data_IF_867683361208
#
_entry.id   IF_867683361208
#
_cell.length_a   1.000
_cell.length_b   1.000
_cell.length_c   1.000
_cell.angle_alpha   90.00
_cell.angle_beta   90.00
_cell.angle_gamma   90.00
#
_symmetry.space_group_name_H-M   'P 1'
#
loop_
_entity.id
_entity.type
_entity.pdbx_description
1 polymer ?
#
# COMPACT_ATOMS: atom_id res chain seq x y z
N UNK A 1 -25.57 -4.08 5.09
CA UNK A 1 -25.01 -4.22 4.51
C UNK A 1 -23.33 -3.39 4.68
N UNK A 2 -22.45 -3.94 5.03
CA UNK A 2 -21.27 -3.12 5.81
C UNK A 2 -20.32 -2.60 4.29
N UNK A 3 -19.43 -1.26 4.96
CA UNK A 3 -18.89 -0.67 4.01
C UNK A 3 -17.01 -0.60 4.55
N UNK A 4 -16.44 -0.87 4.22
CA UNK A 4 -15.39 -0.59 4.77
C UNK A 4 -14.01 -0.13 3.37
N UNK A 5 -13.42 0.81 3.89
CA UNK A 5 -12.18 1.79 3.69
C UNK A 5 -10.64 0.72 4.04
N UNK A 6 -10.08 0.81 2.37
CA UNK A 6 -9.07 -0.38 2.64
C UNK A 6 -7.62 0.46 2.40
N UNK A 7 -7.16 1.05 3.25
CA UNK A 7 -6.07 2.62 2.76
C UNK A 7 -4.80 1.55 2.22
N UNK A 8 -4.25 2.32 2.04
CA UNK A 8 -3.30 2.04 1.16
C UNK A 8 -1.77 2.53 2.27
N UNK A 9 -1.04 2.17 1.97
CA UNK A 9 0.62 2.54 2.74
C UNK A 9 1.51 2.92 1.62
N UNK A 10 2.52 3.83 2.49
CA UNK A 10 3.62 4.28 1.94
C UNK A 10 4.41 3.47 3.35
N UNK A 11 6.21 3.81 2.74
CA UNK A 11 7.66 3.31 3.70
C UNK A 11 8.04 4.73 3.41
N UNK A 12 8.41 5.16 4.45
CA UNK A 12 8.82 6.29 5.26
C UNK A 12 10.59 5.90 4.54
N UNK A 13 11.01 4.22 5.25
CA UNK A 13 11.71 4.08 4.82
C UNK A 13 11.56 2.28 4.69
N UNK A 14 13.20 1.51 4.13
CA UNK A 14 12.61 0.53 3.04
C UNK A 14 13.92 0.05 3.31
N UNK A 15 14.64 -0.67 4.31
CA UNK A 15 15.94 -1.24 4.44
C UNK A 15 15.65 -2.88 4.39
N UNK A 16 16.99 -3.97 3.92
CA UNK A 16 16.82 -5.31 3.62
C UNK A 16 18.09 -5.09 4.52
N UNK A 17 18.38 -6.20 5.52
CA UNK A 17 19.26 -6.74 6.64
C UNK A 17 19.63 -7.57 6.25
N UNK A 18 19.19 -8.48 5.67
CA UNK A 18 19.83 -9.53 5.37
C UNK A 18 18.35 -11.03 4.43
N UNK A 19 19.27 -12.19 4.28
CA UNK A 19 18.36 -12.91 3.61
C UNK A 19 18.45 -14.44 4.74
N UNK A 20 16.59 -14.79 4.59
CA UNK A 20 16.54 -16.33 5.64
C UNK A 20 17.08 -17.54 4.65
N UNK A 21 17.71 -18.64 5.30
CA UNK A 21 17.49 -19.82 4.37
C UNK A 21 16.28 -20.32 3.62
N UNK A 22 15.43 -19.92 4.02
CA UNK A 22 14.04 -20.07 3.03
C UNK A 22 13.83 -19.35 2.04
N UNK A 23 14.35 -17.64 1.54
CA UNK A 23 14.92 -16.96 0.59
C UNK A 23 14.06 -15.84 0.92
N UNK A 24 13.59 -15.72 2.34
CA UNK A 24 12.31 -14.41 2.84
C UNK A 24 13.60 -13.76 2.97
N UNK A 25 13.84 -12.34 2.86
CA UNK A 25 14.46 -10.66 2.99
C UNK A 25 13.96 -10.76 4.71
N UNK A 26 15.16 -10.35 4.95
CA UNK A 26 14.26 -9.81 6.75
C UNK A 26 14.67 -7.94 6.27
N UNK A 27 13.16 -7.66 6.95
CA UNK A 27 12.95 -5.94 6.29
C UNK A 27 13.38 -5.04 7.90
N UNK A 28 13.37 -4.05 7.53
CA UNK A 28 13.23 -3.08 8.95
C UNK A 28 12.95 -2.05 7.98
N UNK A 29 11.36 -1.45 8.56
CA UNK A 29 10.80 0.03 7.42
C UNK A 29 9.86 0.56 8.38
N UNK A 30 9.86 1.45 8.33
CA UNK A 30 8.78 2.39 8.84
C UNK A 30 7.97 2.71 7.56
N UNK A 31 6.49 2.33 7.66
CA UNK A 31 5.11 2.55 7.42
C UNK A 31 4.39 2.62 7.84
N UNK A 32 3.38 3.65 6.96
CA UNK A 32 2.41 4.58 7.51
C UNK A 32 1.40 4.66 6.37
N UNK A 33 0.20 4.56 6.84
CA UNK A 33 -1.46 4.49 6.03
C UNK A 33 -1.56 5.93 5.53
N UNK A 34 -2.20 5.91 4.67
CA UNK A 34 -2.26 6.97 3.99
C UNK A 34 -3.82 7.23 3.49
N UNK A 35 -4.09 8.06 3.51
CA UNK A 35 -5.73 8.44 2.85
C UNK A 35 -6.28 8.29 1.30
N UNK A 36 -5.51 7.97 0.37
CA UNK A 36 -5.86 6.97 -0.99
C UNK A 36 -6.41 5.50 -0.62
N UNK A 37 -7.35 5.01 -0.38
CA UNK A 37 -8.12 4.14 -0.32
C UNK A 37 -9.22 3.19 -1.39
N UNK A 38 -9.16 2.11 -1.45
CA UNK A 38 -10.03 1.10 -1.91
C UNK A 38 -11.44 1.20 -1.05
N UNK A 39 -12.55 0.71 -1.22
CA UNK A 39 -13.84 0.59 -0.62
C UNK A 39 -14.38 -1.34 -1.53
N UNK A 40 -14.86 -1.40 0.00
CA UNK A 40 -15.58 -2.81 -0.06
C UNK A 40 -16.76 -2.86 0.68
N UNK A 41 -17.65 -3.45 -0.08
CA UNK A 41 -19.00 -3.58 0.03
C UNK A 41 -19.03 -5.20 0.34
N UNK A 42 -19.94 -5.55 1.49
CA UNK A 42 -20.08 -6.73 1.72
C UNK A 42 -21.51 -6.90 2.56
N UNK A 43 -22.34 -7.68 2.26
CA UNK A 43 -23.83 -8.37 2.65
C UNK A 43 -23.52 -9.73 3.04
N UNK A 44 -24.05 -10.19 3.81
CA UNK A 44 -24.37 -12.00 3.05
C UNK A 44 -25.03 -12.20 2.56
N UNK A 45 -24.81 -13.46 2.11
CA UNK A 45 -25.50 -14.11 1.02
C UNK A 45 -25.54 -15.50 1.24
N UNK A 46 -25.86 -16.32 0.26
CA UNK A 46 -25.73 -18.01 0.15
C UNK A 46 -24.35 -18.52 -0.30
N UNK A 47 -24.31 -17.50 -1.52
CA UNK A 47 -22.47 -17.91 -2.16
C UNK A 47 -21.72 -17.10 -1.81
N UNK A 48 -20.29 -17.31 -2.04
CA UNK A 48 -19.40 -16.43 -1.77
C UNK A 48 -19.21 -15.67 -3.11
N UNK A 49 -19.26 -14.34 -3.65
CA UNK A 49 -18.94 -13.82 -4.63
C UNK A 49 -18.06 -12.66 -4.55
N UNK A 50 -17.16 -12.23 -5.57
CA UNK A 50 -16.42 -10.99 -5.46
C UNK A 50 -16.90 -10.58 -6.73
N UNK A 51 -16.80 -8.84 -6.60
CA UNK A 51 -17.61 -8.44 -8.18
C UNK A 51 -16.42 -6.87 -7.89
N UNK A 52 -16.61 -6.36 -8.97
CA UNK A 52 -15.98 -4.67 -9.34
C UNK A 52 -17.37 -4.24 -9.38
N UNK A 53 -17.11 -2.66 -8.53
CA UNK A 53 -18.26 -1.78 -8.68
C UNK A 53 -17.94 -1.14 -9.69
N UNK A 54 -18.79 -0.77 -10.19
CA UNK A 54 -19.09 -0.10 -11.77
C UNK A 54 -18.78 0.99 -11.50
N UNK A 55 -17.77 2.00 -12.02
CA UNK A 55 -17.54 3.66 -11.83
C UNK A 55 -16.12 3.62 -10.87
N UNK A 56 -15.73 3.10 -10.32
CA UNK A 56 -14.35 3.50 -10.07
C UNK A 56 -13.47 3.80 -10.66
N UNK A 57 -11.55 3.95 -10.40
CA UNK A 57 -10.83 4.29 -11.65
C UNK A 57 -10.94 3.42 -13.22
N UNK A 58 -11.52 2.34 -12.81
CA UNK A 58 -11.79 1.52 -14.20
C UNK A 58 -12.84 1.94 -15.06
N UNK A 59 -13.45 3.38 -14.81
CA UNK A 59 -13.79 4.09 -15.54
C UNK A 59 -13.53 4.47 -17.18
N UNK A 60 -12.08 4.70 -17.02
CA UNK A 60 -11.64 4.91 -18.39
C UNK A 60 -11.42 3.71 -18.91
N UNK A 61 -11.36 2.43 -18.55
CA UNK A 61 -11.43 0.96 -19.45
C UNK A 61 -12.03 0.35 -19.72
N UNK A 62 -13.01 0.46 -20.20
CA UNK A 62 -14.46 -0.66 -20.68
C UNK A 62 -13.46 -1.49 -21.21
N UNK A 63 -12.89 -2.33 -21.20
CA UNK A 63 -12.21 -3.56 -21.92
C UNK A 63 -12.62 -4.90 -21.04
N UNK A 64 -13.20 -5.50 -21.06
CA UNK A 64 -13.22 -7.00 -20.47
C UNK A 64 -12.26 -7.66 -22.17
N UNK A 65 -11.09 -7.95 -21.24
CA UNK A 65 -10.17 -8.96 -21.55
C UNK A 65 -11.03 -10.43 -21.42
N UNK A 66 -10.89 -10.96 -22.36
CA UNK A 66 -11.47 -12.31 -22.86
C UNK A 66 -10.74 -13.24 -21.29
N UNK A 67 -9.92 -12.60 -20.41
CA UNK A 67 -9.11 -13.81 -19.72
C UNK A 67 -9.78 -13.43 -18.00
N UNK A 68 -10.54 -12.74 -18.00
CA UNK A 68 -11.43 -12.56 -16.20
C UNK A 68 -10.39 -10.89 -15.77
N UNK A 69 -9.57 -10.83 -16.74
CA UNK A 69 -8.76 -9.32 -15.78
C UNK A 69 -9.48 -8.18 -16.04
N UNK A 70 -9.51 -7.10 -15.07
CA UNK A 70 -9.63 -5.91 -15.36
C UNK A 70 -9.38 -5.45 -16.17
N UNK A 71 -9.29 -3.93 -16.67
CA UNK A 71 -8.13 -3.53 -17.63
C UNK A 71 -7.27 -2.83 -16.33
N UNK A 72 -7.69 -2.90 -15.05
CA UNK A 72 -6.52 -2.38 -13.79
C UNK A 72 -5.60 -3.76 -13.15
N UNK A 73 -5.35 -4.80 -14.52
CA UNK A 73 -5.12 -5.76 -13.79
C UNK A 73 -5.37 -6.91 -12.68
N UNK A 74 -6.45 -6.11 -12.25
CA UNK A 74 -7.12 -6.99 -11.15
C UNK A 74 -8.41 -8.06 -11.40
N UNK A 75 -8.16 -9.23 -10.81
CA UNK A 75 -8.77 -10.59 -10.86
C UNK A 75 -9.97 -10.34 -9.62
N UNK A 76 -11.21 -10.99 -9.85
CA UNK A 76 -11.83 -10.87 -9.01
C UNK A 76 -12.50 -12.37 -8.97
N UNK A 77 -11.80 -13.05 -9.01
CA UNK A 77 -11.59 -14.89 -8.74
C UNK A 77 -11.20 -15.28 -7.43
N UNK A 78 -11.37 -16.59 -7.49
CA UNK A 78 -10.18 -17.46 -6.37
C UNK A 78 -8.70 -16.81 -6.08
N UNK A 79 -8.31 -16.24 -7.02
CA UNK A 79 -6.69 -15.32 -6.87
C UNK A 79 -6.72 -14.70 -5.85
N UNK A 80 -7.81 -13.56 -5.90
CA UNK A 80 -7.97 -12.43 -5.19
C UNK A 80 -8.10 -12.64 -3.67
N UNK A 81 -6.84 -11.95 -3.15
CA UNK A 81 -6.71 -11.88 -1.64
C UNK A 81 -7.90 -11.52 -1.31
N UNK A 82 -9.00 -10.72 -1.37
CA UNK A 82 -10.52 -11.13 -0.79
C UNK A 82 -10.97 -12.01 -0.51
N UNK A 83 -10.95 -12.60 -1.66
CA UNK A 83 -12.09 -14.02 -1.91
C UNK A 83 -10.91 -14.99 -1.31
N UNK A 84 -9.63 -15.44 -0.98
CA UNK A 84 -8.93 -16.09 -0.50
C UNK A 84 -9.32 -15.72 1.35
N UNK A 85 -9.32 -14.59 1.76
CA UNK A 85 -9.27 -14.11 3.29
C UNK A 85 -10.87 -14.83 3.62
N UNK A 86 -11.85 -14.63 2.49
CA UNK A 86 -13.01 -15.21 2.89
C UNK A 86 -13.03 -16.83 3.46
N UNK A 87 -12.06 -17.32 2.16
CA UNK A 87 -12.07 -18.74 2.66
C UNK A 87 -11.68 -19.54 3.73
N UNK A 88 -10.57 -18.63 3.91
CA UNK A 88 -9.46 -18.81 5.26
C UNK A 88 -10.61 -19.06 6.57
N UNK A 89 -11.15 -17.68 6.26
CA UNK A 89 -12.36 -17.74 7.66
C UNK A 89 -13.05 -18.61 7.19
N UNK A 90 -13.81 -19.10 6.54
CA UNK A 90 -15.07 -19.79 6.23
C UNK A 90 -14.42 -21.67 6.55
N UNK A 91 -13.11 -21.99 6.62
CA UNK A 91 -12.57 -22.92 7.31
C UNK A 91 -12.04 -22.89 8.87
N UNK A 92 -11.24 -22.04 8.80
CA UNK A 92 -10.92 -21.83 10.38
C UNK A 92 -11.84 -21.55 11.46
N UNK A 93 -12.79 -21.05 10.94
CA UNK A 93 -13.98 -20.66 11.81
C UNK A 93 -15.28 -21.32 11.34
N UNK A 94 -15.71 -22.80 9.98
CA UNK A 94 -16.66 -23.42 10.18
C UNK A 94 -17.91 -22.63 9.82
N UNK A 95 -17.32 -21.51 9.03
CA UNK A 95 -18.74 -20.89 8.37
C UNK A 95 -19.65 -21.54 6.69
N UNK A 96 -20.37 -21.55 6.68
CA UNK A 96 -21.21 -22.44 5.97
C UNK A 96 -21.94 -21.16 5.06
N UNK A 97 -21.95 -19.68 5.63
CA UNK A 97 -22.87 -18.75 4.92
C UNK A 97 -21.88 -18.23 3.84
N UNK A 98 -22.28 -17.79 2.82
CA UNK A 98 -21.62 -16.86 1.63
C UNK A 98 -21.47 -15.18 2.13
N UNK A 99 -20.72 -14.39 1.38
CA UNK A 99 -20.68 -13.47 1.23
C UNK A 99 -20.97 -12.55 -0.20
N UNK A 100 -21.61 -11.40 -0.21
CA UNK A 100 -21.55 -10.60 -1.96
C UNK A 100 -20.50 -9.88 -1.31
N UNK A 101 -19.11 -9.24 -1.92
CA UNK A 101 -18.56 -8.81 -2.06
C UNK A 101 -18.28 -7.68 -2.66
N UNK A 102 -18.71 -6.36 -2.96
CA UNK A 102 -18.30 -5.27 -4.26
C UNK A 102 -16.82 -4.68 -3.57
N UNK A 103 -16.00 -4.91 -4.89
CA UNK A 103 -14.50 -4.13 -4.84
C UNK A 103 -14.36 -2.94 -5.61
N UNK A 104 -14.42 -1.75 -5.11
CA UNK A 104 -13.86 -0.65 -5.81
C UNK A 104 -12.67 -0.33 -5.68
N UNK A 105 -11.48 -0.49 -6.59
CA UNK A 105 -10.40 -0.18 -6.63
C UNK A 105 -10.13 1.30 -7.32
N UNK A 106 -9.20 2.01 -5.86
CA UNK A 106 -8.41 3.40 -6.21
C UNK A 106 -7.07 2.85 -6.15
N UNK A 107 -6.63 2.23 -4.94
CA UNK A 107 -5.00 2.02 -5.50
C UNK A 107 -4.60 1.50 -6.47
N UNK A 108 -3.69 2.41 -7.19
CA UNK A 108 -2.74 1.77 -8.48
C UNK A 108 -2.39 -0.03 -7.91
N UNK A 109 -2.88 -1.05 -8.89
CA UNK A 109 -1.99 -2.32 -8.82
C UNK A 109 -0.63 -2.34 -9.32
N UNK A 110 0.19 -3.44 -7.85
CA UNK A 110 1.54 -3.19 -8.66
C UNK A 110 2.17 -2.00 -8.28
N UNK A 111 1.98 -1.09 -7.20
CA UNK A 111 2.38 0.01 -7.31
C UNK A 111 3.41 0.60 -6.04
N UNK A 112 3.70 -0.63 -5.37
CA UNK A 112 4.35 -0.42 -4.30
C UNK A 112 3.80 0.03 -2.62
N UNK A 113 2.38 0.51 -3.15
CA UNK A 113 1.55 0.68 -2.14
C UNK A 113 0.27 -0.19 -1.29
N UNK A 114 0.88 -1.46 -1.31
CA UNK A 114 0.11 -2.46 -0.74
C UNK A 114 -1.73 -2.83 -1.04
N UNK A 115 -2.07 -2.12 -1.80
CA UNK A 115 -3.62 -2.31 -2.52
C UNK A 115 -4.29 -3.50 -2.35
N UNK A 116 -3.70 -4.42 -2.51
CA UNK A 116 -4.27 -5.77 -2.51
C UNK A 116 -4.35 -6.50 -1.31
N UNK A 117 -3.23 -6.21 -0.50
CA UNK A 117 -3.04 -6.33 1.01
C UNK A 117 -4.31 -5.91 1.97
N UNK A 118 -4.15 -4.33 1.50
CA UNK A 118 -5.40 -3.70 2.30
C UNK A 118 -6.91 -3.89 2.17
N UNK A 119 -7.07 -4.35 0.94
CA UNK A 119 -8.10 -5.27 0.78
C UNK A 119 -8.57 -6.26 1.72
N UNK A 120 -7.38 -6.94 1.51
CA UNK A 120 -7.85 -8.66 2.47
C UNK A 120 -7.52 -7.99 3.76
N UNK A 121 -7.11 -7.25 4.47
CA UNK A 121 -7.20 -6.70 5.56
C UNK A 121 -8.37 -6.27 5.79
N UNK A 122 -8.72 -5.16 5.11
CA UNK A 122 -10.29 -5.07 5.10
C UNK A 122 -11.35 -6.34 4.98
N UNK A 123 -11.42 -7.34 4.57
CA UNK A 123 -12.22 -8.26 4.02
C UNK A 123 -12.03 -9.19 5.34
N UNK A 124 -10.87 -9.03 5.74
CA UNK A 124 -10.85 -9.92 6.97
C UNK A 124 -11.40 -9.47 8.26
N UNK A 125 -11.60 -8.08 8.39
CA UNK A 125 -11.76 -7.17 9.57
C UNK A 125 -13.67 -7.46 8.94
N UNK A 126 -13.93 -7.04 8.26
CA UNK A 126 -15.52 -6.87 7.65
C UNK A 126 -16.44 -8.29 7.79
N UNK A 127 -15.69 -9.19 7.08
CA UNK A 127 -16.15 -10.93 7.30
C UNK A 127 -16.36 -11.07 8.72
N UNK A 128 -15.37 -10.91 9.67
CA UNK A 128 -15.46 -10.94 11.18
C UNK A 128 -16.13 -10.14 11.96
N UNK A 129 -16.79 -9.03 11.07
CA UNK A 129 -17.90 -8.11 11.19
C UNK A 129 -19.09 -9.23 11.32
N UNK A 130 -18.84 -9.74 9.77
CA UNK A 130 -20.14 -9.74 9.11
C UNK A 130 -21.14 -10.97 9.86
N UNK A 131 -19.77 -11.69 9.82
CA UNK A 131 -20.38 -13.22 10.58
C UNK A 131 -20.60 -13.39 11.77
N UNK A 132 -20.42 -12.33 12.84
CA UNK A 132 -19.98 -12.43 14.44
C UNK A 132 -19.17 -13.47 14.60
N UNK A 133 -17.96 -13.16 13.73
CA UNK A 133 -17.25 -14.43 14.36
C UNK A 133 -16.37 -14.49 15.58
N UNK A 134 -16.35 -13.26 15.97
CA UNK A 134 -15.32 -12.21 17.52
C UNK A 134 -13.85 -12.70 17.05
N UNK A 135 -13.65 -12.37 16.29
CA UNK A 135 -12.06 -12.99 16.44
C UNK A 135 -11.31 -11.67 16.90
N UNK A 136 -10.70 -12.30 17.69
CA UNK A 136 -9.21 -11.02 18.01
C UNK A 136 -8.61 -10.09 16.80
N UNK A 137 -7.82 -8.98 17.97
CA UNK A 137 -6.91 -8.60 16.71
C UNK A 137 -6.51 -9.60 16.62
N UNK A 138 -5.65 -10.29 17.59
CA UNK A 138 -4.59 -11.19 17.40
C UNK A 138 -4.85 -12.32 16.28
N UNK A 139 -5.50 -12.95 16.50
CA UNK A 139 -5.83 -14.02 15.24
C UNK A 139 -5.94 -13.51 14.21
N UNK A 140 -6.72 -12.33 13.76
CA UNK A 140 -6.99 -11.69 12.50
C UNK A 140 -5.08 -11.05 11.50
N UNK A 141 -3.95 -10.63 12.77
CA UNK A 141 -3.07 -10.31 12.38
C UNK A 141 -2.40 -12.08 11.84
N UNK A 142 -2.22 -12.96 12.31
CA UNK A 142 -2.55 -14.54 12.32
C UNK A 142 -2.54 -14.89 11.24
N UNK A 143 -4.17 -14.70 10.69
CA UNK A 143 -4.78 -15.10 9.46
C UNK A 143 -4.12 -14.25 8.73
N UNK A 144 -3.88 -13.14 8.62
CA UNK A 144 -3.36 -12.09 7.27
C UNK A 144 -1.94 -11.76 7.91
N UNK A 145 -1.25 -12.82 8.16
CA UNK A 145 0.28 -13.44 7.84
C UNK A 145 0.41 -14.13 6.86
N UNK A 146 -0.62 -15.65 7.13
CA UNK A 146 -0.65 -16.80 6.15
C UNK A 146 -1.22 -16.10 4.15
N UNK A 147 -1.79 -14.81 4.72
CA UNK A 147 -2.28 -14.47 3.21
C UNK A 147 -1.68 -13.32 2.50
N UNK A 148 -0.32 -12.81 3.48
CA UNK A 148 0.33 -11.78 2.85
C UNK A 148 1.29 -10.76 3.97
N UNK A 149 2.81 -10.49 3.85
CA UNK A 149 3.23 -9.89 4.62
C UNK A 149 2.83 -8.56 4.95
N UNK A 150 2.34 -7.81 4.01
CA UNK A 150 1.94 -6.65 4.50
C UNK A 150 0.61 -6.34 4.61
N UNK A 151 -0.41 -7.60 5.03
CA UNK A 151 -1.83 -7.76 5.56
C UNK A 151 -1.51 -7.27 7.00
N UNK A 152 -0.80 -7.90 8.09
CA UNK A 152 -0.69 -7.67 9.15
C UNK A 152 -0.76 -6.16 9.66
N UNK A 153 0.08 -5.55 9.06
CA UNK A 153 0.29 -3.67 9.06
C UNK A 153 -1.19 -3.45 8.84
N UNK A 154 -1.53 -3.55 7.76
CA UNK A 154 -2.58 -3.17 7.06
C UNK A 154 -3.65 -3.28 8.06
N UNK A 155 -3.94 -4.21 8.67
CA UNK A 155 -5.20 -4.60 9.62
C UNK A 155 -5.09 -3.90 11.22
N UNK A 156 -3.25 -3.47 11.57
CA UNK A 156 -2.91 -2.05 12.32
C UNK A 156 -3.06 -0.77 12.11
N UNK A 157 -2.77 -0.45 11.09
CA UNK A 157 -2.93 1.11 10.43
C UNK A 157 -2.09 2.12 11.43
N UNK A 158 -2.11 3.16 10.86
CA UNK A 158 -1.26 4.03 11.14
C UNK A 158 -0.09 4.28 10.92
N UNK A 159 0.96 4.57 11.74
CA UNK A 159 2.30 4.76 12.08
C UNK A 159 3.20 3.46 12.07
N UNK A 160 3.68 2.61 12.19
CA UNK A 160 4.29 1.59 12.66
C UNK A 160 6.14 1.23 12.31
N UNK A 161 6.82 0.98 12.94
CA UNK A 161 8.27 0.02 12.55
C UNK A 161 7.69 -1.22 12.13
N UNK A 162 7.94 -2.22 11.18
CA UNK A 162 7.65 -3.47 10.95
C UNK A 162 8.84 -3.99 10.07
N UNK A 163 9.41 -5.06 11.12
CA UNK A 163 10.39 -6.02 10.91
C UNK A 163 9.86 -7.24 10.51
N UNK A 164 11.34 -7.62 10.10
CA UNK A 164 11.28 -9.35 10.31
C UNK A 164 10.47 -9.88 8.65
N UNK A 165 9.95 -10.46 8.82
CA UNK A 165 9.20 -10.62 7.04
C UNK A 165 8.12 -9.67 6.84
N UNK A 166 7.76 -8.77 7.55
CA UNK A 166 6.53 -8.31 7.90
C UNK A 166 5.49 -8.24 9.05
N UNK A 167 5.78 -9.64 9.99
CA UNK A 167 5.17 -9.81 10.93
C UNK A 167 5.35 -9.05 12.07
N UNK A 168 6.52 -8.23 12.40
CA UNK A 168 7.02 -7.81 13.46
C UNK A 168 6.34 -6.42 13.58
N UNK A 169 5.37 -5.79 14.34
CA UNK A 169 4.81 -4.86 13.61
C UNK A 169 4.27 -3.86 15.14
N UNK A 170 5.77 -2.90 15.73
CA UNK A 170 5.43 -1.69 16.62
C UNK A 170 4.50 -0.66 16.10
N UNK A 171 3.66 -0.47 16.52
CA UNK A 171 3.11 0.70 16.46
C UNK A 171 3.90 2.14 17.37
N UNK A 172 3.71 3.21 16.02
CA UNK A 172 4.60 4.25 17.13
C UNK A 172 3.69 5.19 16.81
N UNK A 173 3.20 6.25 17.86
CA UNK A 173 2.83 7.77 18.00
C UNK A 173 3.04 8.37 19.42
N UNK A 174 3.43 9.97 18.69
CA UNK A 174 1.87 10.44 18.18
C UNK A 174 2.99 10.18 16.25
N UNK A 175 1.83 9.98 15.58
CA UNK A 175 1.85 9.96 14.07
C UNK A 175 1.97 11.15 13.39
N UNK A 176 2.80 11.53 12.68
CA UNK A 176 2.86 12.90 11.95
C UNK A 176 1.55 12.81 10.87
N UNK A 177 1.08 13.60 10.59
CA UNK A 177 0.04 14.15 9.62
C UNK A 177 0.44 14.88 8.85
N UNK A 178 0.93 14.65 7.52
CA UNK A 178 1.24 15.60 5.99
C UNK A 178 0.87 15.50 5.24
N UNK A 179 0.52 15.98 4.20
CA UNK A 179 0.53 15.80 2.65
C UNK A 179 1.13 15.51 1.65
N UNK A 180 0.83 14.19 0.77
CA UNK A 180 1.91 13.74 0.08
C UNK A 180 1.40 14.02 -1.53
N UNK A 181 1.63 13.87 -2.59
CA UNK A 181 1.47 14.13 -3.82
C UNK A 181 1.90 12.48 -4.35
N UNK A 182 1.56 11.56 -4.81
CA UNK A 182 1.99 10.19 -5.25
C UNK A 182 1.71 10.09 -6.81
N UNK A 183 2.57 10.28 -7.51
CA UNK A 183 2.79 9.82 -9.03
C UNK A 183 3.05 8.20 -9.10
N UNK A 184 2.16 8.07 -10.53
CA UNK A 184 2.65 6.89 -11.23
C UNK A 184 3.32 6.92 -12.02
N UNK A 185 4.57 7.30 -12.39
CA UNK A 185 5.21 7.62 -13.66
C UNK A 185 5.55 6.17 -14.55
N UNK A 186 5.36 4.53 -14.66
CA UNK A 186 5.10 3.83 -15.12
C UNK A 186 4.11 2.69 -14.60
N UNK A 187 4.12 1.67 -15.66
CA UNK A 187 3.69 0.68 -15.08
C UNK A 187 4.06 -0.17 -13.66
N UNK A 188 3.19 -1.11 -13.10
CA UNK A 188 3.39 -1.65 -11.94
C UNK A 188 4.62 -2.91 -11.89
N UNK A 189 5.55 -2.43 -11.18
CA UNK A 189 7.01 -3.55 -11.21
C UNK A 189 6.46 -4.58 -10.30
N UNK A 190 6.95 -6.10 -11.10
CA UNK A 190 6.63 -7.08 -9.98
C UNK A 190 8.32 -7.43 -8.63
N UNK A 191 7.43 -7.50 -7.42
CA UNK A 191 8.52 -7.36 -6.84
C UNK A 191 9.09 -8.21 -6.45
N UNK A 192 8.87 -9.30 -6.62
CA UNK A 192 9.55 -10.53 -7.18
C UNK A 192 11.23 -10.43 -7.70
N UNK A 193 10.84 -9.69 -9.23
CA UNK A 193 11.65 -9.32 -9.96
C UNK A 193 12.40 -8.19 -9.70
N UNK A 194 12.41 -6.91 -8.99
CA UNK A 194 12.54 -5.95 -7.97
C UNK A 194 13.40 -6.84 -6.95
N UNK A 195 13.22 -7.64 -6.27
CA UNK A 195 14.19 -7.81 -5.53
C UNK A 195 15.01 -9.15 -5.89
N UNK A 196 14.89 -9.94 -6.55
CA UNK A 196 15.50 -10.89 -7.48
C UNK A 196 16.59 -9.80 -8.08
N UNK A 197 16.74 -8.17 -8.83
CA UNK A 197 17.56 -7.83 -9.17
C UNK A 197 18.41 -6.96 -7.82
N UNK A 198 17.83 -6.55 -6.76
CA UNK A 198 18.70 -6.55 -5.88
C UNK A 198 19.37 -7.11 -5.05
N UNK A 199 18.74 -8.54 -5.03
CA UNK A 199 20.24 -9.80 -4.65
C UNK A 199 21.39 -9.54 -5.49
N UNK A 200 21.08 -9.26 -6.75
CA UNK A 200 22.72 -9.45 -7.74
C UNK A 200 22.99 -7.68 -7.89
N UNK A 201 22.36 -7.09 -6.91
CA UNK A 201 23.28 -5.66 -6.75
C UNK A 201 24.34 -5.65 -5.73
N UNK A 202 25.58 -5.02 -5.92
CA UNK A 202 26.46 -4.73 -4.55
C UNK A 202 26.08 -4.29 -3.95
N UNK A 203 25.65 -5.17 -2.28
CA UNK A 203 25.10 -3.99 -0.76
C UNK A 203 26.06 -2.60 -0.86
N UNK A 204 26.93 -2.85 -1.32
CA UNK A 204 28.37 -1.79 -0.80
C UNK A 204 28.15 -0.40 -1.87
N UNK A 205 26.55 -0.48 -2.13
CA UNK A 205 26.35 0.97 -3.16
C UNK A 205 25.08 1.60 -3.05
N UNK A 206 24.20 1.22 -2.12
CA UNK A 206 22.86 0.85 -1.47
C UNK A 206 23.34 2.14 -0.80
N UNK A 207 22.27 3.15 -0.90
CA UNK A 207 21.88 3.91 0.26
C UNK A 207 20.59 3.49 1.33
N UNK A 208 21.61 3.03 2.60
CA UNK A 208 20.48 2.46 3.55
C UNK A 208 20.04 3.82 4.22
N UNK A 209 18.53 3.52 4.81
CA UNK A 209 17.99 4.54 6.07
C UNK A 209 18.63 4.52 7.18
N UNK A 210 18.44 5.58 7.71
CA UNK A 210 18.59 5.87 9.46
C UNK A 210 17.31 5.59 9.63
N UNK A 211 16.68 4.24 9.96
CA UNK A 211 15.72 4.08 10.71
C UNK A 211 15.47 4.68 12.10
N UNK A 212 16.82 5.03 13.05
CA UNK A 212 16.29 5.18 14.31
C UNK A 212 16.49 6.98 14.29
N UNK A 213 17.34 7.58 13.42
CA UNK A 213 16.67 8.97 13.08
C UNK A 213 15.27 9.32 12.69
N UNK A 214 14.86 8.60 11.59
CA UNK A 214 13.62 8.81 10.55
C UNK A 214 12.71 8.32 11.81
N UNK A 215 12.46 7.57 12.29
CA UNK A 215 11.62 7.01 14.05
C UNK A 215 11.26 8.33 14.61
N UNK A 216 12.87 9.14 15.20
CA UNK A 216 12.39 10.07 15.94
C UNK A 216 11.98 11.97 15.72
N UNK A 217 12.48 11.89 14.41
CA UNK A 217 11.65 12.89 13.71
C UNK A 217 10.78 12.45 13.44
N UNK A 218 9.97 11.43 12.82
CA UNK A 218 8.29 11.27 12.74
C UNK A 218 8.05 11.83 13.76
N UNK A 219 8.30 11.03 14.90
CA UNK A 219 7.32 11.35 16.46
C UNK A 219 7.15 12.84 16.74
N UNK A 220 8.85 13.47 16.41
CA UNK A 220 8.65 15.21 16.71
C UNK A 220 8.00 15.67 15.84
N UNK A 221 7.61 15.16 14.72
CA UNK A 221 6.97 15.97 13.28
C UNK A 221 7.79 16.73 12.74
N UNK A 222 9.27 16.63 13.15
CA UNK A 222 10.22 17.00 11.93
C UNK A 222 10.95 17.18 10.21
N UNK A 223 10.33 17.22 9.70
CA UNK A 223 10.39 16.91 8.36
C UNK A 223 11.73 16.90 7.89
N UNK A 224 12.32 18.10 8.64
CA UNK A 224 13.61 18.87 8.20
C UNK A 224 14.62 17.86 8.47
N UNK A 225 14.55 16.99 9.66
CA UNK A 225 15.36 15.54 10.04
C UNK A 225 15.07 14.42 9.08
N UNK A 226 13.81 14.38 8.93
CA UNK A 226 13.04 13.24 8.70
C UNK A 226 14.06 12.84 7.36
N UNK A 227 13.69 14.03 6.35
CA UNK A 227 14.22 14.11 4.76
C UNK A 227 15.13 13.25 4.67
N UNK A 228 16.73 13.81 5.24
CA UNK A 228 17.96 12.99 5.32
C UNK A 228 17.88 11.41 5.46
N UNK A 229 17.43 10.89 6.65
CA UNK A 229 17.10 9.52 6.72
C UNK A 229 16.51 8.89 6.16
N UNK A 230 15.09 9.39 5.37
CA UNK A 230 14.73 8.50 4.39
C UNK A 230 15.23 7.83 3.29
N UNK A 231 14.84 6.57 3.11
CA UNK A 231 15.65 5.64 1.73
C UNK A 231 14.58 4.56 1.75
N UNK A 232 14.62 4.11 0.60
CA UNK A 232 14.17 2.98 -0.06
C UNK A 232 15.72 2.10 -0.66
N UNK A 233 15.91 0.89 -0.26
CA UNK A 233 17.22 0.42 -0.70
C UNK A 233 16.72 -0.36 -2.01
N UNK A 234 15.16 -0.36 -2.41
CA UNK A 234 15.03 -0.91 -3.87
C UNK A 234 14.49 0.22 -4.95
N UNK A 235 14.98 1.73 -4.27
CA UNK A 235 14.50 2.32 -5.33
C UNK A 235 15.58 2.52 -6.60
N UNK A 236 16.81 2.27 -5.88
CA UNK A 236 17.87 2.22 -6.89
C UNK A 236 18.08 1.14 -8.61
N UNK A 237 17.32 0.17 -8.02
CA UNK A 237 17.09 -0.84 -8.64
C UNK A 237 15.66 -0.94 -9.66
N UNK A 238 15.02 -0.23 -8.80
CA UNK A 238 14.16 0.23 -10.17
C UNK A 238 13.86 1.09 -10.66
N UNK A 239 14.73 1.83 -10.13
CA UNK A 239 15.51 3.63 -11.12
C UNK A 239 16.04 2.97 -12.19
N UNK A 240 17.01 2.18 -12.03
CA UNK A 240 17.35 1.52 -13.23
C UNK A 240 17.04 0.42 -14.22
N UNK A 241 15.55 0.03 -14.23
CA UNK A 241 14.65 -0.68 -14.42
C UNK A 241 14.00 0.36 -15.18
N UNK A 242 13.65 1.21 -14.31
CA UNK A 242 12.60 2.32 -15.28
C UNK A 242 12.85 3.98 -14.93
N UNK A 243 14.26 4.27 -15.72
CA UNK A 243 14.20 5.82 -15.24
C UNK A 243 13.43 6.77 -15.45
N UNK A 244 12.13 6.57 -15.71
CA UNK A 244 10.92 7.65 -15.64
C UNK A 244 10.57 7.81 -13.63
N UNK A 245 10.84 6.77 -13.16
CA UNK A 245 11.13 6.91 -11.24
C UNK A 245 12.00 8.12 -11.12
N UNK A 246 13.26 7.48 -11.44
CA UNK A 246 14.17 8.95 -11.52
C UNK A 246 13.82 10.19 -11.84
N UNK A 247 12.95 10.51 -12.75
CA UNK A 247 12.25 11.81 -13.19
C UNK A 247 11.38 11.89 -12.39
N UNK A 248 10.56 11.63 -11.68
CA UNK A 248 9.40 11.97 -11.29
C UNK A 248 9.73 11.97 -9.76
N UNK A 249 10.65 11.60 -9.18
CA UNK A 249 11.57 11.78 -7.55
C UNK A 249 12.06 13.59 -8.12
N UNK A 250 12.92 13.49 -9.09
CA UNK A 250 13.34 15.18 -9.07
C UNK A 250 12.31 15.74 -9.57
N UNK A 251 11.26 15.54 -10.03
CA UNK A 251 10.39 16.58 -10.48
C UNK A 251 9.33 16.76 -9.57
N UNK A 252 9.32 16.02 -8.40
CA UNK A 252 8.65 16.57 -7.32
C UNK A 252 9.21 17.19 -5.99
N UNK A 253 11.11 16.92 -5.94
CA UNK A 253 11.76 17.61 -5.50
C UNK A 253 11.58 19.03 -5.97
N UNK A 254 11.49 19.31 -6.99
CA UNK A 254 11.12 20.57 -7.73
C UNK A 254 10.00 21.17 -7.82
N UNK A 255 8.88 20.38 -7.67
CA UNK A 255 8.01 21.30 -7.15
C UNK A 255 7.73 21.47 -5.78
N UNK A 256 8.61 21.09 -4.87
CA UNK A 256 8.73 21.86 -3.23
C UNK A 256 8.59 20.96 -2.33
N UNK A 257 8.78 19.51 -2.88
CA UNK A 257 8.42 18.58 -1.51
C UNK A 257 10.00 18.72 -1.20
N UNK A 258 9.98 18.31 0.26
CA UNK A 258 10.63 18.51 1.40
C UNK A 258 11.73 17.14 0.80
N UNK A 259 10.73 16.12 0.42
CA UNK A 259 11.58 14.80 -0.09
C UNK A 259 10.74 14.43 -0.95
N UNK A 260 11.00 13.22 -2.06
CA UNK A 260 10.25 12.34 -2.85
C UNK A 260 11.32 11.19 -2.44
N UNK A 261 10.28 9.97 -3.11
CA UNK A 261 10.96 8.81 -2.73
C UNK A 261 10.18 7.40 -3.30
N UNK A 262 10.49 6.73 -3.77
CA UNK A 262 9.61 5.46 -4.13
C UNK A 262 8.97 4.63 -3.03
N UNK A 263 7.83 4.55 -2.89
CA UNK A 263 7.31 3.29 -1.75
C UNK A 263 7.46 1.60 -2.33
N UNK A 264 7.75 0.75 -1.48
CA UNK A 264 7.62 -0.19 -1.81
C UNK A 264 8.79 -0.86 -2.70
N UNK A 265 8.41 -1.52 -3.99
CA UNK A 265 9.02 -2.43 -4.82
C UNK A 265 8.91 -0.71 -6.19
N UNK A 266 7.97 -0.10 -6.10
CA UNK A 266 7.47 1.23 -7.04
C UNK A 266 6.61 0.45 -7.80
N UNK A 267 5.51 0.72 -8.50
CA UNK A 267 6.32 2.03 -8.97
C UNK A 267 5.89 3.49 -8.72
N UNK A 268 4.93 3.81 -7.85
CA UNK A 268 4.50 5.27 -7.47
C UNK A 268 5.67 5.60 -6.65
N UNK A 269 5.90 6.48 -6.77
CA UNK A 269 7.03 7.44 -6.06
C UNK A 269 6.08 8.61 -5.37
N UNK A 270 6.31 9.42 -4.39
CA UNK A 270 5.72 10.30 -3.11
C UNK A 270 6.46 11.35 -3.04
N UNK A 271 5.74 12.60 -3.35
CA UNK A 271 6.40 13.73 -2.33
C UNK A 271 6.35 14.53 -1.43
N UNK A 272 6.80 14.60 -0.43
CA UNK A 272 6.50 14.77 0.93
C UNK A 272 6.16 16.66 1.36
N UNK A 273 4.88 16.97 1.48
CA UNK A 273 4.46 18.94 1.79
C UNK A 273 4.35 18.64 3.10
N UNK A 274 4.29 19.81 4.00
CA UNK A 274 4.21 20.17 5.08
C UNK A 274 2.90 21.00 5.00
N UNK A 275 2.56 22.25 4.20
CA UNK A 275 1.04 22.51 4.04
C UNK A 275 0.21 21.80 2.78
N UNK A 276 -0.91 21.65 2.98
CA UNK A 276 -2.00 21.30 1.79
C UNK A 276 -1.75 22.51 0.72
N UNK A 277 -1.54 23.12 0.88
CA UNK A 277 -1.79 24.36 -0.32
C UNK A 277 -0.29 24.06 -1.34
N UNK A 278 0.80 23.65 -0.90
CA UNK A 278 1.85 23.35 -1.43
C UNK A 278 1.84 22.04 -2.58
N UNK A 279 1.14 21.44 -1.67
CA UNK A 279 0.79 19.79 -2.05
C UNK A 279 -0.14 19.95 -3.62
N UNK A 280 -1.16 20.74 -2.73
CA UNK A 280 -1.90 20.91 -4.68
C UNK A 280 -1.73 21.90 -5.38
N UNK A 281 -0.85 22.22 -5.60
CA UNK A 281 -0.24 23.21 -6.80
C UNK A 281 0.84 22.96 -6.85
N UNK A 282 1.76 21.58 -6.54
CA UNK A 282 2.51 20.34 -6.65
C UNK A 282 1.73 19.32 -7.45
N UNK A 283 0.52 18.89 -6.61
CA UNK A 283 0.09 17.84 -7.81
C UNK A 283 -0.52 18.73 -9.53
N UNK A 284 -0.97 19.59 -8.94
CA UNK A 284 -1.37 20.48 -10.31
C UNK A 284 -0.23 20.23 -11.24
N UNK A 285 1.07 20.75 -10.56
CA UNK A 285 2.63 20.56 -11.71
C UNK A 285 2.51 19.39 -12.16
N UNK A 286 2.39 18.12 -11.62
CA UNK A 286 2.63 16.97 -11.80
C UNK A 286 1.62 16.34 -12.95
N UNK A 287 0.42 16.52 -12.61
CA UNK A 287 -0.58 16.54 -13.50
C UNK A 287 0.02 16.67 -14.85
N UNK A 288 0.28 17.98 -15.25
CA UNK A 288 0.47 18.50 -16.55
C UNK A 288 1.62 18.05 -16.85
N UNK A 289 2.48 17.63 -15.96
CA UNK A 289 3.92 17.05 -16.72
C UNK A 289 3.36 14.93 -16.93
N UNK A 290 2.46 15.04 -16.07
CA UNK A 290 2.11 14.02 -16.66
C UNK A 290 1.89 13.08 -17.75
N UNK A 291 0.22 14.49 -18.22
CA UNK A 291 0.07 14.24 -19.36
C UNK A 291 1.13 14.88 -20.90
N UNK A 292 2.59 15.41 -19.91
CA UNK A 292 3.31 15.69 -21.25
C UNK A 292 3.99 14.98 -21.34
N UNK A 293 4.47 13.47 -20.49
CA UNK A 293 4.89 12.45 -20.38
C UNK A 293 4.51 11.09 -20.60
N UNK A 294 3.57 10.90 -21.04
CA UNK A 294 2.76 10.04 -21.00
C UNK A 294 2.79 9.02 -19.41
N UNK A 295 2.74 9.54 -18.00
CA UNK A 295 2.81 8.65 -17.02
C UNK A 295 1.31 8.70 -16.66
N UNK A 296 1.13 7.90 -15.60
CA UNK A 296 -0.36 7.26 -15.30
C UNK A 296 -0.53 8.64 -13.95
N UNK A 297 -1.31 8.11 -13.15
CA UNK A 297 -2.31 9.31 -12.69
C UNK A 297 -1.72 9.64 -11.31
N UNK A 298 -1.80 11.10 -10.66
CA UNK A 298 -1.17 11.75 -9.79
C UNK A 298 -2.76 11.82 -8.85
N UNK A 299 -2.17 11.50 -7.32
CA UNK A 299 -2.94 11.87 -6.28
C UNK A 299 -2.20 12.57 -5.38
N UNK A 300 -3.54 12.88 -4.48
CA UNK A 300 -3.30 14.33 -3.25
C UNK A 300 -3.29 13.00 -2.03
N UNK A 301 -3.04 13.22 -1.06
CA UNK A 301 -3.26 12.29 -0.10
C UNK A 301 -2.62 12.85 1.10
N UNK A 302 -3.11 12.41 2.22
CA UNK A 302 -2.36 12.39 3.66
C UNK A 302 -2.17 11.27 4.57
N UNK A 303 -1.26 11.19 5.36
CA UNK A 303 -0.99 10.18 6.25
C UNK A 303 -1.95 9.88 7.12
N UNK A 304 -2.47 9.00 7.32
CA UNK A 304 -3.44 8.72 8.59
C UNK A 304 -2.22 8.70 10.12
N UNK A 305 -3.03 9.16 11.07
CA UNK A 305 -1.96 9.13 12.67
C UNK A 305 -2.66 7.49 13.31
N UNK A 306 -3.85 7.13 12.74
CA UNK A 306 -4.07 5.64 13.73
C UNK A 306 -4.86 5.14 12.54
N UNK A 307 -5.06 3.63 12.61
CA UNK A 307 -5.97 2.90 11.46
C UNK A 307 -7.55 3.38 11.77
N UNK A 308 -7.71 4.24 10.88
CA UNK A 308 -9.05 4.78 10.88
C UNK A 308 -9.77 3.74 11.16
N UNK A 309 -11.18 3.85 11.92
CA UNK A 309 -12.22 2.89 11.99
C UNK A 309 -12.71 2.64 10.90
N UNK A 310 -12.78 1.07 10.67
CA UNK A 310 -13.81 1.05 9.28
C UNK A 310 -15.38 1.66 9.84
N UNK A 311 -15.29 2.47 8.37
CA UNK A 311 -16.84 3.13 8.78
C UNK A 311 -17.84 2.00 8.00
N UNK A 312 -18.58 1.79 9.03
CA UNK A 312 -20.06 0.58 9.31
C UNK A 312 -21.13 1.78 8.86
N UNK A 313 -21.23 1.81 6.82
CA UNK A 313 -22.64 2.40 7.05
C UNK A 313 -24.01 1.30 6.92
N UNK A 314 -24.61 1.43 7.95
CA UNK A 314 -25.74 0.93 7.92
C UNK A 314 -26.84 1.54 6.85
#
# INVERSE_FOLDING_TARGET
MLCLAAYAKINWTLDILGTRPDEYHLMDMLMQTVSLCDLLWMEEAEDLTLEAVPGGTERAARSKTNDGLSSAGVRYDESNLVYRAALLLRERCGVRRGARIQLEKRIPSGAGMGGGSADCAAALKGLNALWGLGLSRAELLSLGLELGADVPFLITGGLARVGGIGERIQPLLPAPQVWLVLVQPCEGLSTREVFSAFDRMYASSLRHPDNAAAQDALLRRDLTALAPAMANVLQAVSESARPALAQAVRALEAAGAARAMMTGSGSVVYGVFERCADAVAAQAAMEALSAQRGWGRVWLARTLPRGEKSVAIT
#
